data_IF_173769757874
#
_entry.id   IF_173769757874
#
_cell.length_a   1.000
_cell.length_b   1.000
_cell.length_c   1.000
_cell.angle_alpha   90.00
_cell.angle_beta   90.00
_cell.angle_gamma   90.00
#
_symmetry.space_group_name_H-M   'P 1'
#
loop_
_entity.id
_entity.type
_entity.pdbx_description
1 polymer ?
#
# COMPACT_ATOMS: atom_id res chain seq x y z
N UNK A 1 5.33 -15.33 34.29
CA UNK A 1 6.35 -14.85 32.50
C UNK A 1 5.31 -15.96 31.40
N UNK A 2 5.35 -17.02 31.54
CA UNK A 2 4.49 -18.22 30.53
C UNK A 2 3.04 -17.66 30.33
N UNK A 3 2.23 -17.35 30.72
CA UNK A 3 1.37 -16.68 30.05
C UNK A 3 1.03 -15.42 29.14
N UNK A 4 2.09 -14.44 29.24
CA UNK A 4 2.46 -13.71 27.94
C UNK A 4 2.90 -14.06 26.91
N UNK A 5 3.61 -14.77 26.79
CA UNK A 5 4.81 -15.57 25.61
C UNK A 5 3.57 -16.19 24.94
N UNK A 6 2.30 -17.01 26.04
CA UNK A 6 1.53 -17.88 25.22
C UNK A 6 0.27 -17.00 24.61
N UNK A 7 0.09 -15.86 25.23
CA UNK A 7 -0.98 -14.85 24.48
C UNK A 7 0.09 -14.43 23.23
N UNK A 8 0.77 -14.04 23.36
CA UNK A 8 1.79 -13.13 22.40
C UNK A 8 1.76 -14.00 21.02
N UNK A 9 2.16 -15.43 21.44
CA UNK A 9 2.29 -16.67 20.03
C UNK A 9 0.84 -16.71 19.70
N UNK A 10 -0.21 -16.53 20.01
CA UNK A 10 -1.46 -16.77 20.12
C UNK A 10 -1.92 -16.27 19.12
N UNK A 11 -1.78 -14.39 19.45
CA UNK A 11 -2.22 -13.55 18.43
C UNK A 11 -1.43 -12.98 17.77
N UNK A 12 -0.11 -13.08 17.29
CA UNK A 12 1.25 -12.76 16.21
C UNK A 12 1.07 -13.26 15.14
N UNK A 13 0.28 -14.47 15.09
CA UNK A 13 -0.03 -15.25 14.15
C UNK A 13 -0.93 -14.70 12.84
N UNK A 14 -1.89 -14.08 13.31
CA UNK A 14 -2.79 -13.65 12.10
C UNK A 14 -2.65 -12.02 11.47
N UNK A 15 -2.07 -11.07 12.22
CA UNK A 15 -1.76 -10.27 11.27
C UNK A 15 0.12 -10.44 10.88
N UNK A 16 0.85 -11.61 11.23
CA UNK A 16 2.21 -12.22 9.80
C UNK A 16 1.36 -12.74 8.90
N UNK A 17 0.08 -13.62 9.13
CA UNK A 17 -0.26 -14.12 8.14
C UNK A 17 -0.56 -12.97 6.68
N UNK A 18 -1.79 -12.26 7.24
CA UNK A 18 -1.91 -10.55 6.66
C UNK A 18 -0.83 -10.21 5.88
N UNK A 19 0.08 -9.95 6.22
CA UNK A 19 1.48 -9.36 5.64
C UNK A 19 2.24 -10.14 4.64
N UNK A 20 2.21 -11.65 5.59
CA UNK A 20 2.63 -12.39 4.64
C UNK A 20 2.42 -12.63 2.94
N UNK A 21 0.51 -12.89 3.47
CA UNK A 21 -0.06 -13.04 1.93
C UNK A 21 -0.51 -11.73 0.97
N UNK A 22 0.28 -10.43 1.64
CA UNK A 22 0.03 -9.16 0.71
C UNK A 22 1.79 -9.19 -0.12
N UNK A 23 2.77 -9.58 0.71
CA UNK A 23 4.10 -9.65 -0.01
C UNK A 23 4.35 -11.07 -1.00
N UNK A 24 3.37 -12.05 -0.48
CA UNK A 24 3.16 -13.03 -1.78
C UNK A 24 2.43 -12.72 -3.08
N UNK A 25 1.51 -12.00 -3.08
CA UNK A 25 1.07 -11.01 -4.34
C UNK A 25 1.39 -9.96 -4.41
N UNK A 26 2.24 -9.62 -3.75
CA UNK A 26 3.29 -8.52 -4.40
C UNK A 26 4.56 -9.01 -4.81
N UNK A 27 4.94 -10.24 -4.50
CA UNK A 27 6.10 -11.00 -5.35
C UNK A 27 5.53 -11.62 -6.52
N UNK A 28 4.40 -12.24 -6.65
CA UNK A 28 3.69 -12.82 -7.70
C UNK A 28 3.35 -11.69 -8.83
N UNK A 29 2.94 -10.74 -8.31
CA UNK A 29 2.97 -9.45 -9.77
C UNK A 29 4.00 -8.74 -10.15
N UNK A 30 5.16 -9.01 -9.12
CA UNK A 30 6.34 -8.28 -9.91
C UNK A 30 7.17 -8.75 -10.64
N UNK A 31 6.85 -10.69 -10.70
CA UNK A 31 7.60 -11.53 -11.85
C UNK A 31 6.53 -11.91 -12.50
N UNK A 32 5.11 -11.54 -12.37
CA UNK A 32 4.23 -11.61 -13.25
C UNK A 32 4.97 -11.01 -15.05
N UNK A 33 4.63 -12.29 -16.22
CA UNK A 33 4.91 -11.94 -17.42
C UNK A 33 6.51 -12.36 -17.74
N UNK A 34 7.27 -12.40 -16.58
CA UNK A 34 8.87 -13.02 -17.23
C UNK A 34 8.64 -14.80 -17.29
N UNK A 35 10.09 -14.70 -18.46
CA UNK A 35 10.13 -16.15 -18.61
C UNK A 35 11.80 -16.23 -18.65
N UNK A 36 12.24 -17.58 -18.55
CA UNK A 36 13.54 -17.90 -18.67
C UNK A 36 14.04 -18.11 -19.88
N UNK A 37 14.30 -17.01 -20.39
CA UNK A 37 15.57 -16.63 -21.71
C UNK A 37 16.93 -17.01 -21.52
N UNK A 38 17.68 -17.68 -21.91
CA UNK A 38 19.20 -18.11 -21.94
C UNK A 38 19.63 -18.35 -20.30
N UNK A 39 18.58 -18.94 -19.25
CA UNK A 39 19.01 -19.09 -18.49
C UNK A 39 18.97 -18.44 -17.19
N UNK A 40 18.35 -16.91 -17.69
CA UNK A 40 18.25 -15.73 -16.65
C UNK A 40 16.76 -15.72 -16.68
N UNK A 41 15.86 -14.92 -15.68
CA UNK A 41 14.89 -14.83 -15.78
C UNK A 41 14.91 -13.43 -16.17
N UNK A 42 13.81 -12.91 -17.50
CA UNK A 42 13.27 -11.62 -17.51
C UNK A 42 12.04 -11.45 -18.38
N UNK A 43 12.15 -10.41 -18.56
CA UNK A 43 10.99 -9.91 -19.84
C UNK A 43 11.77 -10.51 -20.88
N UNK A 44 10.93 -11.56 -21.78
CA UNK A 44 10.93 -11.68 -23.19
C UNK A 44 10.33 -10.59 -23.77
N UNK A 45 11.39 -10.73 -25.07
CA UNK A 45 11.06 -9.00 -25.69
C UNK A 45 9.21 -9.17 -26.15
N UNK A 46 8.82 -8.33 -25.53
CA UNK A 46 7.05 -7.56 -25.67
C UNK A 46 6.59 -8.55 -25.05
N UNK A 47 6.63 -8.84 -23.63
CA UNK A 47 5.75 -9.03 -22.83
C UNK A 47 6.09 -8.53 -21.45
N UNK A 48 7.16 -7.42 -21.60
CA UNK A 48 7.01 -6.27 -20.53
C UNK A 48 5.23 -5.67 -20.07
N UNK A 49 4.98 -5.38 -21.04
CA UNK A 49 3.54 -4.79 -21.05
C UNK A 49 2.21 -5.91 -20.30
N UNK A 50 2.57 -6.71 -20.39
CA UNK A 50 2.08 -8.20 -19.79
C UNK A 50 2.09 -8.29 -18.51
N UNK A 51 3.50 -7.69 -17.60
CA UNK A 51 2.98 -7.48 -16.45
C UNK A 51 2.11 -6.90 -15.52
N UNK A 52 1.48 -7.35 -14.45
CA UNK A 52 0.61 -7.02 -13.96
C UNK A 52 0.63 -5.44 -13.13
N UNK A 53 1.99 -5.44 -12.34
CA UNK A 53 2.06 -3.66 -12.04
C UNK A 53 2.30 -3.05 -13.17
N UNK A 54 2.50 -3.12 -14.53
CA UNK A 54 2.60 -2.76 -15.66
C UNK A 54 1.08 -2.20 -16.09
N UNK A 55 0.39 -3.65 -16.37
CA UNK A 55 -0.82 -3.23 -16.49
C UNK A 55 -1.91 -2.47 -15.53
N UNK A 56 -1.86 -2.86 -14.14
CA UNK A 56 -2.82 -1.86 -13.63
C UNK A 56 -2.30 -0.46 -13.45
N UNK A 57 -0.52 0.19 -13.22
CA UNK A 57 -0.09 1.46 -13.39
C UNK A 57 -0.69 2.33 -14.76
N UNK A 58 -0.68 1.82 -15.90
CA UNK A 58 -1.11 2.22 -17.02
C UNK A 58 -2.67 2.43 -16.99
N UNK A 59 -3.51 1.36 -16.36
CA UNK A 59 -5.19 1.83 -16.14
C UNK A 59 -4.92 3.14 -15.48
N UNK A 60 -4.19 3.43 -14.06
CA UNK A 60 -4.29 3.96 -13.15
C UNK A 60 -3.78 5.65 -13.64
N UNK A 61 -2.46 5.86 -14.94
CA UNK A 61 -2.56 6.70 -15.48
C UNK A 61 -3.22 6.79 -16.67
N UNK A 62 -3.76 6.08 -17.47
CA UNK A 62 -5.05 6.54 -18.54
C UNK A 62 -6.54 7.07 -17.64
N UNK A 63 -6.85 6.27 -16.18
CA UNK A 63 -8.12 6.71 -16.09
C UNK A 63 -7.90 7.91 -14.94
N UNK A 64 -6.78 8.51 -14.76
CA UNK A 64 -6.72 9.81 -13.92
C UNK A 64 -5.53 10.95 -14.08
N UNK A 65 -4.83 10.49 -15.01
CA UNK A 65 -4.05 11.43 -15.91
C UNK A 65 -3.32 12.99 -15.21
N UNK A 66 -3.60 14.13 -15.45
CA UNK A 66 -3.42 14.68 -14.96
C UNK A 66 -3.54 14.88 -12.94
N UNK A 67 -4.42 14.30 -12.86
CA UNK A 67 -5.30 14.02 -11.69
C UNK A 67 -4.31 12.86 -10.52
N UNK A 68 -3.44 12.12 -11.40
CA UNK A 68 -2.78 10.87 -10.90
C UNK A 68 -2.08 11.77 -9.63
N UNK A 69 -0.95 12.67 -8.97
CA UNK A 69 -0.64 13.18 -7.91
C UNK A 69 -1.56 12.92 -6.93
N UNK A 70 -2.57 13.61 -7.08
CA UNK A 70 -3.92 13.72 -5.97
C UNK A 70 -4.28 12.54 -5.53
N UNK A 71 -3.88 11.45 -6.28
CA UNK A 71 -4.95 9.76 -6.05
C UNK A 71 -3.68 9.37 -5.30
N UNK A 72 -2.37 9.34 -6.04
CA UNK A 72 -1.26 8.24 -5.54
C UNK A 72 -1.11 8.15 -4.02
N UNK A 73 -1.25 9.40 -2.80
CA UNK A 73 -1.69 9.10 -1.39
C UNK A 73 -2.63 7.85 -0.79
N UNK A 74 -3.80 8.26 -1.66
CA UNK A 74 -4.96 7.02 -1.79
C UNK A 74 -4.08 5.40 -1.74
N UNK A 75 -3.62 5.26 -2.89
CA UNK A 75 -2.98 3.64 -2.49
C UNK A 75 -2.62 3.42 -1.63
N UNK A 76 -1.87 4.16 -0.85
CA UNK A 76 -0.86 3.84 0.33
C UNK A 76 -1.88 4.11 1.68
N UNK A 77 -2.69 4.50 1.41
CA UNK A 77 -4.00 4.47 2.36
C UNK A 77 -4.86 3.21 2.15
N UNK A 78 -4.76 3.00 1.59
CA UNK A 78 -5.73 1.87 0.68
C UNK A 78 -4.92 0.17 1.15
N UNK A 79 -3.68 0.37 0.68
CA UNK A 79 -2.87 -0.63 1.32
C UNK A 79 -2.45 -0.97 2.65
N UNK A 80 -2.43 -0.04 3.30
CA UNK A 80 -1.63 -0.23 4.67
C UNK A 80 -3.07 -0.34 5.23
N UNK A 81 -4.63 0.28 5.12
CA UNK A 81 -5.40 -0.22 5.99
C UNK A 81 -5.62 -1.67 6.10
N UNK A 82 -5.70 -2.72 4.85
CA UNK A 82 -6.24 -3.31 4.46
C UNK A 82 -4.81 -4.51 5.12
N UNK A 83 -3.43 -4.46 4.65
CA UNK A 83 -2.44 -4.82 5.41
C UNK A 83 -1.87 -5.19 6.71
N UNK A 84 -2.61 -3.66 7.36
CA UNK A 84 -2.31 -3.68 8.15
C UNK A 84 -0.15 -2.62 8.78
N UNK A 85 0.08 -2.89 7.62
CA UNK A 85 2.15 -2.70 7.14
C UNK A 85 1.74 -1.36 6.31
N UNK A 86 2.72 -0.45 6.62
CA UNK A 86 2.98 0.39 6.27
C UNK A 86 4.57 -0.30 4.76
N UNK A 87 5.35 -1.00 4.98
CA UNK A 87 6.08 -1.51 4.21
C UNK A 87 5.91 -2.70 3.27
N UNK A 88 4.71 -3.20 3.51
CA UNK A 88 4.07 -4.32 2.31
C UNK A 88 3.22 -3.58 1.35
N UNK A 89 2.60 -2.66 1.66
CA UNK A 89 1.90 -1.73 1.22
C UNK A 89 2.63 -0.71 0.12
N UNK A 90 4.17 -0.16 0.46
CA UNK A 90 5.08 0.40 0.05
C UNK A 90 5.41 -0.85 -1.39
N UNK A 91 5.90 -1.90 -0.27
CA UNK A 91 6.95 -2.66 -1.71
C UNK A 91 5.42 -3.71 -2.72
N UNK A 92 4.08 -3.23 -2.35
CA UNK A 92 3.15 -3.61 -3.31
C UNK A 92 3.29 -2.73 -4.73
N UNK A 93 2.80 -1.83 -4.01
CA UNK A 93 2.73 -0.40 -5.04
C UNK A 93 3.87 -0.03 -5.71
N UNK A 94 5.04 0.06 -5.32
CA UNK A 94 6.23 0.24 -5.63
C UNK A 94 6.33 0.12 -7.53
N UNK A 95 5.92 -0.95 -7.89
CA UNK A 95 6.01 -1.20 -9.75
C UNK A 95 5.18 -0.61 -10.43
N UNK A 96 3.62 -0.94 -9.43
CA UNK A 96 2.62 0.11 -10.37
C UNK A 96 2.65 1.51 -10.10
N UNK A 97 3.44 2.60 -8.88
CA UNK A 97 3.26 3.75 -8.76
C UNK A 97 4.57 4.02 -9.98
N UNK A 98 5.45 3.50 -10.39
CA UNK A 98 6.93 3.30 -11.10
C UNK A 98 6.04 3.45 -12.23
N UNK A 99 5.33 2.55 -12.80
CA UNK A 99 4.69 2.41 -13.95
C UNK A 99 4.03 3.43 -14.78
N UNK A 100 2.88 4.17 -13.18
CA UNK A 100 2.07 4.94 -13.81
C UNK A 100 2.70 6.37 -14.23
N UNK A 101 3.66 6.57 -13.61
CA UNK A 101 4.62 8.07 -13.07
C UNK A 101 5.74 7.66 -14.53
N UNK A 102 6.04 6.80 -15.28
CA UNK A 102 6.61 6.76 -16.57
C UNK A 102 5.45 7.10 -17.83
N UNK A 103 4.45 6.53 -17.49
CA UNK A 103 3.30 6.34 -18.47
C UNK A 103 3.02 8.49 -18.45
N UNK A 104 2.84 8.87 -17.67
CA UNK A 104 2.33 9.91 -17.28
C UNK A 104 4.05 11.24 -17.42
N UNK A 105 5.23 10.78 -17.69
CA UNK A 105 6.29 11.33 -17.57
C UNK A 105 6.28 12.68 -16.41
N UNK A 106 6.04 12.17 -15.06
CA UNK A 106 6.06 12.32 -13.80
C UNK A 106 7.28 11.85 -12.84
N UNK A 107 7.94 12.89 -12.14
CA UNK A 107 8.96 12.28 -11.30
C UNK A 107 8.46 11.27 -10.33
N UNK A 108 9.07 9.67 -10.08
CA UNK A 108 8.84 9.04 -9.23
C UNK A 108 8.52 9.19 -7.61
N UNK A 109 9.50 9.67 -7.67
CA UNK A 109 9.93 9.75 -6.06
C UNK A 109 8.91 10.82 -4.93
N UNK A 110 8.82 11.92 -5.71
CA UNK A 110 7.46 12.40 -5.18
C UNK A 110 6.65 11.55 -4.53
N UNK A 111 6.15 11.36 -5.69
CA UNK A 111 4.81 11.03 -5.87
C UNK A 111 4.98 9.40 -5.01
N UNK A 112 5.51 8.34 -4.85
CA UNK A 112 6.10 7.43 -4.46
C UNK A 112 6.27 7.41 -2.35
N UNK A 113 7.24 8.73 -2.28
CA UNK A 113 6.68 9.53 -1.28
C UNK A 113 5.38 9.88 -0.52
N UNK A 114 4.37 10.72 -1.24
CA UNK A 114 3.31 11.12 -1.15
C UNK A 114 2.38 9.29 -0.92
N UNK A 115 2.78 8.72 -1.44
CA UNK A 115 2.24 7.01 -1.07
C UNK A 115 1.98 6.83 0.09
N UNK A 116 3.43 6.63 0.57
CA UNK A 116 4.31 6.40 1.74
C UNK A 116 3.60 7.02 2.46
N UNK A 117 3.31 8.43 2.66
CA UNK A 117 2.99 9.64 3.89
C UNK A 117 1.23 8.85 3.93
N UNK A 118 0.38 8.81 2.92
CA UNK A 118 -0.68 8.03 2.77
C UNK A 118 -0.85 6.71 3.83
N UNK A 119 0.00 5.92 3.68
CA UNK A 119 0.15 4.66 4.41
C UNK A 119 0.76 5.15 5.79
N UNK A 120 1.19 5.80 6.17
CA UNK A 120 2.24 6.23 7.34
C UNK A 120 0.38 6.73 8.55
N UNK A 121 -0.27 7.76 7.31
CA UNK A 121 -1.47 7.82 8.19
C UNK A 121 -2.63 6.89 7.91
N UNK A 122 -2.88 6.29 7.17
CA UNK A 122 -3.49 4.72 7.50
C UNK A 122 -3.14 3.67 8.76
N UNK A 123 -1.90 4.18 9.04
CA UNK A 123 -1.67 3.14 10.15
C UNK A 123 -2.93 3.55 11.63
N UNK A 124 -3.31 4.54 11.45
CA UNK A 124 -4.07 5.24 12.47
C UNK A 124 -5.64 4.57 12.11
N UNK A 125 -5.67 3.81 11.32
CA UNK A 125 -7.11 3.01 11.10
C UNK A 125 -6.75 1.33 10.63
N UNK A 126 -6.03 0.94 10.54
CA UNK A 126 -5.38 -0.27 10.20
C UNK A 126 -5.79 -1.60 11.06
N UNK A 127 -6.56 -2.12 10.71
CA UNK A 127 -7.72 -2.96 11.39
C UNK A 127 -7.24 -3.68 12.27
N UNK A 128 -5.94 -4.62 12.05
CA UNK A 128 -5.00 -5.16 12.74
C UNK A 128 -4.00 -4.06 13.74
N UNK A 129 -3.76 -3.29 14.03
CA UNK A 129 -3.53 -2.29 14.90
C UNK A 129 -4.40 -1.71 15.69
N UNK A 130 -5.77 -1.20 15.64
CA UNK A 130 -6.57 -1.18 15.81
C UNK A 130 -7.21 -2.44 16.92
N UNK A 131 -7.09 -3.52 16.69
CA UNK A 131 -7.74 -4.76 17.33
C UNK A 131 -6.60 -5.25 18.34
N UNK A 132 -4.83 -5.10 18.07
CA UNK A 132 -4.44 -5.14 18.74
C UNK A 132 -4.13 -4.06 20.16
N UNK A 133 -4.19 -2.87 19.99
CA UNK A 133 -4.60 -1.89 20.82
C UNK A 133 -5.78 -1.92 21.73
N UNK A 134 -7.35 -2.41 21.23
CA UNK A 134 -8.43 -2.65 21.71
C UNK A 134 -8.10 -3.55 22.94
N UNK A 135 -6.90 -4.93 22.38
CA UNK A 135 -6.94 -5.81 23.31
C UNK A 135 -5.78 -5.30 24.18
N UNK A 136 -5.42 -4.57 24.34
CA UNK A 136 -4.32 -3.83 25.34
C UNK A 136 -5.14 -3.25 26.32
N UNK A 137 -6.00 -2.65 26.29
CA UNK A 137 -6.96 -1.81 26.91
C UNK A 137 -8.22 -2.43 27.54
N UNK A 138 -8.51 -4.11 26.96
CA UNK A 138 -9.36 -5.11 27.70
C UNK A 138 -10.91 -4.47 26.69
N UNK A 139 -10.89 -4.03 25.80
CA UNK A 139 -11.84 -3.74 25.04
C UNK A 139 -12.14 -3.59 23.73
N UNK A 140 -12.16 -5.29 23.68
CA UNK A 140 -11.99 -5.60 22.15
C UNK A 140 -13.59 -5.60 21.99
N UNK A 141 -13.84 -5.30 20.72
CA UNK A 141 -15.04 -4.71 20.02
C UNK A 141 -15.44 -3.62 19.84
N UNK A 142 -14.88 -2.74 20.38
CA UNK A 142 -14.78 -1.08 19.81
C UNK A 142 -14.36 -0.73 18.57
N UNK A 143 -13.57 -1.85 18.39
CA UNK A 143 -12.57 -1.25 16.87
C UNK A 143 -13.33 -0.61 15.55
N UNK A 144 -14.36 -1.06 15.68
CA UNK A 144 -15.30 0.20 14.78
C UNK A 144 -15.40 1.28 15.05
N UNK A 145 -16.15 1.27 16.12
CA UNK A 145 -16.26 2.58 16.89
C UNK A 145 -15.20 3.97 16.27
N UNK A 146 -14.13 2.96 17.11
CA UNK A 146 -12.60 3.70 16.76
C UNK A 146 -12.38 4.30 15.24
N UNK A 147 -12.84 3.26 14.23
CA UNK A 147 -12.31 3.42 12.84
C UNK A 147 -13.10 4.19 12.70
N UNK A 148 -14.53 4.57 12.60
CA UNK A 148 -15.42 5.25 12.30
C UNK A 148 -14.91 6.36 12.71
N UNK A 149 -14.75 6.99 14.10
CA UNK A 149 -14.53 8.01 14.38
C UNK A 149 -12.88 9.07 13.90
N UNK A 150 -12.12 8.10 13.58
CA UNK A 150 -10.61 8.06 12.91
C UNK A 150 -10.55 8.40 11.30
N UNK A 151 -10.99 7.86 10.80
CA UNK A 151 -11.63 7.61 9.61
C UNK A 151 -11.66 8.51 8.92
N UNK A 152 -12.71 9.24 9.02
CA UNK A 152 -12.79 10.63 8.58
C UNK A 152 -11.52 12.01 8.26
N UNK A 153 -10.96 11.64 9.41
CA UNK A 153 -9.61 12.19 9.82
C UNK A 153 -8.56 11.78 8.52
N UNK A 154 -8.57 10.10 9.01
CA UNK A 154 -7.06 10.01 7.71
C UNK A 154 -7.43 10.61 6.06
N UNK A 155 -8.76 10.52 5.65
CA UNK A 155 -9.08 10.70 4.26
C UNK A 155 -9.09 12.50 4.29
N UNK A 156 -9.04 12.86 4.97
CA UNK A 156 -8.90 14.46 5.14
C UNK A 156 -7.72 14.79 5.01
N UNK A 157 -6.70 14.18 5.55
CA UNK A 157 -5.10 13.96 5.79
C UNK A 157 -4.38 13.57 4.28
N UNK A 158 -4.71 12.42 3.93
CA UNK A 158 -4.78 11.59 2.72
C UNK A 158 -4.85 12.88 1.53
N UNK A 159 -6.13 13.13 1.50
CA UNK A 159 -6.52 14.52 0.73
C UNK A 159 -5.50 15.57 0.24
N UNK A 160 -5.20 15.89 1.80
CA UNK A 160 -4.17 16.89 1.55
C UNK A 160 -2.77 16.78 1.32
N UNK A 161 -2.57 15.45 1.43
CA UNK A 161 -0.81 15.05 1.11
C UNK A 161 -0.74 15.21 -0.36
N UNK A 162 -2.25 14.43 -1.04
CA UNK A 162 -2.39 14.80 -2.60
C UNK A 162 -1.98 15.82 -3.03
N UNK A 163 -2.83 17.31 -2.42
CA UNK A 163 -3.13 18.38 -2.63
C UNK A 163 -1.42 19.28 -2.20
N UNK A 164 -0.64 18.84 -1.43
CA UNK A 164 0.25 19.10 -1.56
C UNK A 164 1.51 18.43 -2.39
N UNK A 165 1.47 17.55 -2.35
CA UNK A 165 2.13 16.88 -3.65
C UNK A 165 1.81 17.46 -5.10
N UNK A 166 0.30 17.83 -5.19
CA UNK A 166 0.31 18.49 -6.89
C UNK A 166 0.41 19.87 -6.69
N UNK A 167 0.76 20.53 -5.43
CA UNK A 167 1.31 22.13 -5.54
C UNK A 167 3.27 21.76 -6.05
N UNK A 168 3.53 20.78 -4.75
CA UNK A 168 5.27 20.51 -4.94
C UNK A 168 5.39 20.21 -6.60
N UNK A 169 4.48 19.35 -7.20
CA UNK A 169 5.11 18.95 -8.71
C UNK A 169 4.34 19.86 -9.75
N UNK A 170 3.66 21.09 -9.82
CA UNK A 170 3.46 21.60 -10.51
C UNK A 170 3.51 23.33 -10.50
N UNK A 171 4.20 23.67 -9.50
CA UNK A 171 4.86 25.33 -9.24
C UNK A 171 6.27 24.82 -8.46
#
# INVERSE_FOLDING_TARGET
>A
AGTIVSLWLKRAWAPTLAAMVFFAIAYVMDWSGQSVTGGMLGFTPGTDPLNMNAVIGLALALSFGIAFPLISPSLGLFGTFISGSEASSNVMFYGILKKSTDVLQLDFIPVYAAHAVGGGIASGIAIAKILNAAAVIDKIGIEGEVIRKVAPVAFLLTFLTGIMLCMMMFF
#
